data_IF_716383585379
#
_entry.id   IF_716383585379
#
_cell.length_a   1.000
_cell.length_b   1.000
_cell.length_c   1.000
_cell.angle_alpha   90.00
_cell.angle_beta   90.00
_cell.angle_gamma   90.00
#
_symmetry.space_group_name_H-M   'P 1'
#
loop_
_entity.id
_entity.type
_entity.pdbx_description
1 polymer ?
#
# COMPACT_ATOMS: atom_id res chain seq x y z
N UNK A 1 -23.20 -4.45 23.77
CA UNK A 1 -24.48 -4.19 22.97
C UNK A 1 -25.10 -3.06 23.20
N UNK A 2 -24.70 -1.90 22.31
CA UNK A 2 -25.74 -1.14 21.64
C UNK A 2 -25.51 0.00 20.72
N UNK A 3 -24.89 -0.72 19.64
CA UNK A 3 -24.37 0.04 17.80
C UNK A 3 -24.50 -1.38 17.44
N UNK A 4 -25.32 -2.61 17.04
CA UNK A 4 -25.56 -3.25 16.31
C UNK A 4 -26.32 -3.36 15.56
N UNK A 5 -26.75 -2.27 14.37
CA UNK A 5 -27.43 -1.96 13.65
C UNK A 5 -26.95 -3.27 12.78
N UNK A 6 -28.43 -4.31 12.20
CA UNK A 6 -28.81 -5.37 10.98
C UNK A 6 -28.39 -4.60 9.75
N UNK A 7 -27.42 -4.70 8.86
CA UNK A 7 -27.38 -4.54 7.57
C UNK A 7 -26.94 -5.35 6.89
N UNK A 8 -28.28 -6.17 6.23
CA UNK A 8 -28.07 -7.39 5.17
C UNK A 8 -26.77 -6.58 3.72
N UNK A 9 -26.52 -7.14 3.22
CA UNK A 9 -25.11 -6.48 2.51
C UNK A 9 -25.03 -6.36 0.81
N UNK A 10 -24.94 -5.40 0.16
CA UNK A 10 -24.82 -4.98 -1.06
C UNK A 10 -23.83 -5.56 -1.69
N UNK A 11 -23.72 -6.33 -2.91
CA UNK A 11 -22.42 -6.77 -3.61
C UNK A 11 -21.71 -6.10 -3.96
N UNK A 12 -21.83 -4.61 -3.74
CA UNK A 12 -20.47 -3.93 -4.22
C UNK A 12 -20.10 -3.06 -3.21
N UNK A 13 -20.40 -3.28 -1.80
CA UNK A 13 -18.96 -3.39 -0.75
C UNK A 13 -17.85 -4.13 -1.18
N UNK A 14 -17.56 -5.34 -1.40
CA UNK A 14 -16.21 -5.76 -1.85
C UNK A 14 -15.96 -5.32 -3.10
N UNK A 15 -16.49 -4.69 -3.80
CA UNK A 15 -15.76 -4.10 -5.06
C UNK A 15 -14.87 -2.81 -4.65
N UNK A 16 -16.14 -2.21 -4.15
CA UNK A 16 -14.94 -0.86 -3.40
C UNK A 16 -13.74 -0.85 -2.74
N UNK A 17 -14.02 -2.32 -2.01
CA UNK A 17 -12.59 -3.00 -1.05
C UNK A 17 -11.77 -3.09 -1.82
N UNK A 18 -11.98 -4.05 -2.67
CA UNK A 18 -10.50 -4.35 -3.92
C UNK A 18 -10.19 -2.93 -4.67
N UNK A 19 -10.98 -2.37 -5.37
CA UNK A 19 -10.38 -1.23 -5.96
C UNK A 19 -9.65 -0.32 -4.66
N UNK A 20 -10.10 -0.26 -3.69
CA UNK A 20 -8.62 0.79 -2.53
C UNK A 20 -7.78 -0.10 -3.04
N UNK A 21 -7.73 -1.22 -1.81
CA UNK A 21 -6.24 -2.08 -2.17
C UNK A 21 -5.46 -1.99 -3.38
N UNK A 22 -6.31 -2.05 -4.92
CA UNK A 22 -5.47 -1.61 -6.13
C UNK A 22 -4.88 -0.70 -5.77
N UNK A 23 -5.70 0.57 -5.86
CA UNK A 23 -5.23 1.69 -5.57
C UNK A 23 -4.19 2.14 -5.03
N UNK A 24 -4.63 1.66 -3.62
CA UNK A 24 -3.28 1.90 -2.89
C UNK A 24 -1.72 1.55 -3.29
N UNK A 25 -1.70 0.13 -3.71
CA UNK A 25 -0.60 -0.46 -4.20
C UNK A 25 -0.26 -0.02 -5.58
N UNK A 26 -1.11 0.24 -6.70
CA UNK A 26 -0.98 0.84 -7.81
C UNK A 26 0.14 2.52 -7.43
N UNK A 27 -0.40 3.40 -6.66
CA UNK A 27 -0.11 4.74 -6.88
C UNK A 27 1.33 4.64 -5.22
N UNK A 28 1.22 3.47 -4.53
CA UNK A 28 2.48 3.34 -3.55
C UNK A 28 3.59 2.85 -4.91
N UNK A 29 2.87 1.89 -5.50
CA UNK A 29 4.33 1.55 -5.66
C UNK A 29 5.30 2.84 -7.23
N UNK A 30 3.94 3.57 -8.04
CA UNK A 30 4.02 4.34 -8.90
C UNK A 30 5.51 5.48 -8.51
N UNK A 31 4.49 6.17 -7.04
CA UNK A 31 5.80 6.69 -6.24
C UNK A 31 7.08 6.19 -6.38
N UNK A 32 7.47 5.23 -5.64
CA UNK A 32 8.48 4.42 -5.01
C UNK A 32 9.52 4.46 -6.57
N UNK A 33 8.47 3.76 -7.82
CA UNK A 33 9.90 3.36 -9.21
C UNK A 33 10.03 4.89 -9.25
N UNK A 34 8.98 5.71 -9.43
CA UNK A 34 9.60 7.15 -9.77
C UNK A 34 10.49 7.41 -9.22
N UNK A 35 10.64 7.72 -7.89
CA UNK A 35 11.53 8.39 -6.66
C UNK A 35 13.14 7.56 -7.31
N UNK A 36 13.07 6.33 -7.48
CA UNK A 36 13.85 4.82 -7.62
C UNK A 36 14.59 5.36 -9.23
N UNK A 37 13.90 5.75 -10.15
CA UNK A 37 14.47 5.88 -11.06
C UNK A 37 15.19 7.38 -11.53
N UNK A 38 14.54 8.63 -10.90
CA UNK A 38 14.90 9.70 -10.97
C UNK A 38 16.68 9.80 -10.20
N UNK A 39 16.71 9.32 -9.04
CA UNK A 39 17.96 9.18 -7.77
C UNK A 39 18.93 7.69 -8.75
N UNK A 40 18.52 6.95 -9.37
CA UNK A 40 19.28 6.06 -9.76
C UNK A 40 20.23 6.45 -11.25
N UNK A 41 19.43 7.76 -11.87
CA UNK A 41 19.94 8.35 -12.97
C UNK A 41 21.61 8.77 -12.22
N UNK A 42 21.28 9.90 -11.37
CA UNK A 42 22.02 10.81 -10.65
C UNK A 42 23.16 9.72 -10.08
N UNK A 43 22.59 8.69 -9.57
CA UNK A 43 23.91 7.44 -8.89
C UNK A 43 25.03 7.31 -9.84
N UNK A 44 24.51 6.52 -11.38
CA UNK A 44 25.12 6.20 -12.66
C UNK A 44 25.82 6.98 -12.81
N UNK A 45 25.46 8.25 -12.96
CA UNK A 45 26.54 9.44 -13.35
C UNK A 45 27.08 9.95 -12.17
N UNK A 46 27.33 9.86 -10.67
CA UNK A 46 28.09 9.73 -9.81
C UNK A 46 28.79 8.66 -9.48
N UNK A 47 28.88 7.17 -9.83
CA UNK A 47 29.61 6.35 -10.00
C UNK A 47 30.22 6.48 -10.85
N UNK A 48 30.51 7.14 -12.04
CA UNK A 48 31.59 7.03 -12.69
C UNK A 48 32.73 8.26 -12.33
N UNK A 49 32.21 9.43 -12.08
CA UNK A 49 32.77 10.44 -11.69
C UNK A 49 33.76 10.39 -10.43
N UNK A 50 32.81 9.92 -9.29
CA UNK A 50 33.48 9.86 -7.90
C UNK A 50 32.83 8.56 -7.06
N UNK A 51 33.77 7.66 -7.14
CA UNK A 51 32.43 6.02 -6.65
C UNK A 51 32.57 6.03 -4.95
N UNK A 52 33.29 7.09 -4.75
CA UNK A 52 34.54 7.41 -3.14
C UNK A 52 32.16 8.05 -2.35
N UNK A 53 31.56 8.20 -3.17
CA UNK A 53 30.43 9.30 -3.11
C UNK A 53 29.41 8.46 -2.84
N UNK A 54 29.01 7.31 -3.83
CA UNK A 54 27.70 6.24 -4.18
C UNK A 54 27.15 6.16 -3.01
N UNK A 55 28.11 5.54 -1.48
CA UNK A 55 27.49 5.07 -0.40
C UNK A 55 26.97 5.61 -0.26
N UNK A 56 26.86 6.85 0.46
CA UNK A 56 26.14 8.07 0.37
C UNK A 56 24.73 8.76 -0.31
N UNK A 57 24.91 8.35 -1.41
CA UNK A 57 24.17 8.28 -2.76
C UNK A 57 22.71 7.66 -2.89
N UNK A 58 22.87 6.26 -1.86
CA UNK A 58 21.73 5.54 -2.09
C UNK A 58 20.75 5.84 -0.68
N UNK A 59 21.14 6.53 0.17
CA UNK A 59 19.77 7.35 0.99
C UNK A 59 18.66 7.72 0.48
N UNK A 60 18.98 8.28 -0.96
CA UNK A 60 17.60 8.80 -1.65
C UNK A 60 16.43 7.84 -2.01
N UNK A 61 17.51 6.84 -2.53
CA UNK A 61 16.46 5.37 -2.82
C UNK A 61 15.81 4.38 -2.02
N UNK A 62 16.38 4.78 -0.59
CA UNK A 62 15.99 4.06 0.21
C UNK A 62 14.73 5.02 0.88
N UNK A 63 14.21 6.14 0.79
CA UNK A 63 13.77 6.79 0.91
C UNK A 63 12.31 6.95 -0.10
N UNK A 64 12.52 6.38 -0.79
CA UNK A 64 11.29 6.18 -2.23
C UNK A 64 11.19 5.06 -1.98
N UNK A 65 12.24 4.03 -1.23
CA UNK A 65 11.39 2.38 -1.28
C UNK A 65 10.57 2.43 -0.22
N UNK A 66 10.73 3.36 0.76
CA UNK A 66 10.24 2.98 2.11
C UNK A 66 8.41 3.05 2.14
N UNK A 67 8.04 4.33 0.96
CA UNK A 67 6.53 4.51 0.36
C UNK A 67 6.06 3.61 0.14
N UNK A 68 7.11 2.59 -0.91
CA UNK A 68 6.11 1.65 -1.62
C UNK A 68 5.69 0.69 -0.49
N UNK A 69 6.68 0.54 0.67
CA UNK A 69 6.30 -0.53 1.65
C UNK A 69 4.65 -0.39 2.57
N UNK A 70 4.50 1.18 2.90
CA UNK A 70 4.08 2.11 3.24
C UNK A 70 2.03 1.01 2.72
N UNK A 71 2.79 0.95 1.67
CA UNK A 71 1.23 1.13 0.48
C UNK A 71 1.05 -0.64 0.29
N UNK A 72 1.75 -1.97 0.48
CA UNK A 72 1.51 -3.02 0.81
C UNK A 72 1.47 -3.47 2.23
N UNK A 73 1.97 -2.93 3.24
CA UNK A 73 1.09 -2.45 4.59
C UNK A 73 -0.28 -2.61 4.57
N UNK A 74 -0.86 -1.24 4.33
CA UNK A 74 -2.10 -0.85 4.19
C UNK A 74 -2.86 -2.00 3.43
N UNK A 75 -2.35 -2.44 2.58
CA UNK A 75 -3.83 -3.41 1.44
C UNK A 75 -3.50 -4.72 2.00
N UNK A 76 -2.67 -5.44 2.59
CA UNK A 76 -2.36 -6.82 3.51
C UNK A 76 -3.28 -6.43 5.31
N UNK A 77 -3.23 -5.32 5.56
CA UNK A 77 -4.05 -4.88 6.94
C UNK A 77 -5.29 -4.96 6.29
N UNK A 78 -5.82 -4.50 5.42
CA UNK A 78 -7.53 -4.56 4.58
C UNK A 78 -7.72 -5.88 4.32
N UNK A 79 -7.06 -6.51 3.69
CA UNK A 79 -7.05 -7.76 3.14
C UNK A 79 -7.21 -8.83 4.73
N UNK A 80 -6.26 -8.50 5.57
CA UNK A 80 -6.99 -9.86 6.74
C UNK A 80 -8.04 -8.88 7.23
N UNK A 81 -8.85 -7.72 7.22
CA UNK A 81 -9.50 -7.59 7.83
C UNK A 81 -10.92 -8.18 7.67
N UNK A 82 -10.59 -8.24 5.78
CA UNK A 82 -11.77 -8.99 4.87
C UNK A 82 -11.90 -10.46 5.16
N UNK A 83 -12.87 -11.24 6.24
CA UNK A 83 -13.24 -12.19 5.93
C UNK A 83 -14.72 -12.60 5.19
N UNK A 84 -14.99 -13.91 5.01
CA UNK A 84 -15.86 -14.43 3.71
C UNK A 84 -16.66 -13.03 3.70
N UNK A 85 -17.29 -13.50 2.04
CA UNK A 85 -18.27 -12.57 1.27
C UNK A 85 -19.55 -12.52 1.94
N UNK A 86 -19.69 -13.41 2.70
CA UNK A 86 -21.40 -13.67 3.45
C UNK A 86 -21.66 -12.63 5.00
N UNK A 87 -20.35 -12.46 5.18
CA UNK A 87 -20.00 -11.49 6.88
C UNK A 87 -19.50 -10.05 6.38
N UNK A 88 -19.73 -9.47 5.70
CA UNK A 88 -18.73 -8.41 5.43
C UNK A 88 -19.59 -7.22 5.73
N UNK A 89 -19.73 -6.50 6.69
CA UNK A 89 -20.54 -5.01 7.03
C UNK A 89 -19.86 -3.83 5.99
N UNK A 90 -21.08 -3.20 5.54
CA UNK A 90 -20.39 -2.19 4.13
C UNK A 90 -19.68 -0.92 4.98
N UNK A 91 -19.29 -0.87 6.45
CA UNK A 91 -18.85 0.09 6.76
C UNK A 91 -17.92 -0.81 7.76
N UNK A 92 -18.13 -1.46 8.87
CA UNK A 92 -17.04 -1.98 9.59
C UNK A 92 -16.29 -3.35 9.33
N UNK A 93 -15.22 -2.89 9.78
CA UNK A 93 -14.38 -3.61 9.63
C UNK A 93 -13.96 -5.20 11.06
N UNK A 94 -15.06 -5.39 11.19
CA UNK A 94 -14.94 -5.99 11.93
C UNK A 94 -16.27 -7.17 11.50
N UNK A 95 -15.22 -8.84 12.39
CA UNK A 95 -15.69 -10.06 11.90
C UNK A 95 -17.15 -9.91 12.66
N UNK A 96 -18.23 -10.48 12.12
CA UNK A 96 -19.56 -10.84 12.71
C UNK A 96 -19.01 -12.02 13.93
N UNK A 97 -18.81 -11.77 14.95
CA UNK A 97 -18.94 -13.26 15.90
C UNK A 97 -19.21 -14.39 15.45
N UNK A 98 -18.86 -15.09 15.40
CA UNK A 98 -19.04 -16.09 16.29
C UNK A 98 -18.51 -16.48 17.68
#
# INVERSE_FOLDING_TARGET
MFWSAFLQCDPNSTFFGFMGITAAMVFSNLGAAYGTAKSGVGISSMGVMRPDLVMRSIIPVVMAGILGIYGLIISIVINGSMDTPDTYSSYAGEPLEQ
#
